data_IF_929280045775
#
_entry.id   IF_929280045775
#
_cell.length_a   1.000
_cell.length_b   1.000
_cell.length_c   1.000
_cell.angle_alpha   90.00
_cell.angle_beta   90.00
_cell.angle_gamma   90.00
#
_symmetry.space_group_name_H-M   'P 1'
#
loop_
_entity.id
_entity.type
_entity.pdbx_description
1 polymer ?
#
# COMPACT_ATOMS: atom_id res chain seq x y z
N UNK A 1 -19.06 -30.01 -6.39
CA UNK A 1 -18.97 -31.61 -6.69
C UNK A 1 -19.09 -31.68 -8.50
N UNK A 2 -20.18 -31.69 -9.23
CA UNK A 2 -20.48 -31.47 -10.37
C UNK A 2 -19.68 -30.81 -11.14
N UNK A 3 -19.72 -29.17 -11.11
CA UNK A 3 -18.48 -28.66 -11.37
C UNK A 3 -17.14 -29.37 -11.50
N UNK A 4 -16.66 -29.57 -10.48
CA UNK A 4 -15.33 -30.35 -10.56
C UNK A 4 -15.36 -32.23 -11.61
N UNK A 5 -16.47 -32.91 -11.49
CA UNK A 5 -16.86 -33.82 -12.02
C UNK A 5 -16.30 -33.40 -13.47
N UNK A 6 -17.28 -32.34 -13.68
CA UNK A 6 -17.46 -31.79 -15.46
C UNK A 6 -16.17 -31.66 -16.17
N UNK A 7 -15.20 -30.56 -15.32
CA UNK A 7 -13.49 -30.48 -15.65
C UNK A 7 -12.93 -31.46 -15.71
N UNK A 8 -12.96 -32.40 -14.48
CA UNK A 8 -12.33 -33.95 -14.86
C UNK A 8 -12.86 -34.60 -15.95
N UNK A 9 -13.58 -34.66 -16.21
CA UNK A 9 -14.15 -35.65 -17.21
C UNK A 9 -13.86 -35.00 -18.65
N UNK A 10 -14.24 -33.48 -19.00
CA UNK A 10 -13.76 -32.75 -20.01
C UNK A 10 -11.70 -33.05 -19.76
N UNK A 11 -11.11 -32.69 -19.08
CA UNK A 11 -9.55 -32.45 -18.90
C UNK A 11 -9.43 -34.28 -19.11
N UNK A 12 -9.61 -35.41 -18.75
CA UNK A 12 -9.56 -36.48 -18.88
C UNK A 12 -9.92 -36.93 -20.59
N UNK A 13 -11.25 -36.75 -21.09
CA UNK A 13 -11.68 -36.91 -22.38
C UNK A 13 -10.87 -35.95 -23.32
N UNK A 14 -10.18 -34.63 -22.78
CA UNK A 14 -9.70 -33.99 -23.82
C UNK A 14 -7.84 -34.66 -23.68
N UNK A 15 -7.04 -34.78 -22.61
CA UNK A 15 -5.79 -35.78 -22.76
C UNK A 15 -6.06 -37.26 -23.31
N UNK A 16 -6.67 -37.77 -23.26
CA UNK A 16 -6.82 -38.90 -23.50
C UNK A 16 -7.26 -39.47 -25.13
N UNK A 17 -8.36 -38.87 -25.85
CA UNK A 17 -9.05 -39.16 -26.94
C UNK A 17 -8.42 -37.58 -27.60
N UNK A 18 -8.35 -36.33 -27.49
CA UNK A 18 -7.85 -35.51 -28.64
C UNK A 18 -6.76 -35.27 -28.76
N UNK A 19 -5.58 -35.31 -27.31
CA UNK A 19 -4.39 -35.04 -28.00
C UNK A 19 -3.50 -36.48 -28.53
N UNK A 20 -3.92 -38.07 -28.51
CA UNK A 20 -3.74 -38.76 -29.36
C UNK A 20 -3.99 -38.75 -30.15
N UNK A 21 -4.75 -38.26 -30.80
CA UNK A 21 -5.21 -37.78 -32.24
C UNK A 21 -4.82 -36.61 -32.89
N UNK A 22 -4.20 -35.91 -32.04
CA UNK A 22 -3.35 -34.45 -32.65
C UNK A 22 -2.29 -35.16 -33.71
N UNK A 23 -2.35 -36.55 -33.97
CA UNK A 23 -0.89 -36.22 -35.01
C UNK A 23 -1.74 -37.08 -36.49
N UNK A 24 -3.15 -37.14 -35.95
CA UNK A 24 -3.67 -36.88 -37.64
C UNK A 24 -4.04 -35.95 -38.13
N UNK A 25 -3.45 -35.16 -39.35
CA UNK A 25 -3.75 -34.43 -40.16
C UNK A 25 -4.91 -33.74 -40.24
N UNK A 26 -5.87 -34.34 -40.58
CA UNK A 26 -7.29 -34.20 -40.67
C UNK A 26 -7.73 -33.34 -39.46
N UNK A 27 -7.57 -34.07 -38.25
CA UNK A 27 -9.05 -33.50 -37.23
C UNK A 27 -8.85 -32.16 -36.64
N UNK A 28 -6.84 -31.85 -36.25
CA UNK A 28 -5.98 -31.20 -35.69
C UNK A 28 -6.86 -29.72 -36.03
N UNK A 29 -7.59 -29.24 -37.26
CA UNK A 29 -8.43 -27.51 -37.41
C UNK A 29 -9.30 -28.15 -36.39
N UNK A 30 -9.81 -28.79 -36.79
CA UNK A 30 -11.24 -29.07 -35.76
C UNK A 30 -11.46 -28.81 -34.26
N UNK A 31 -10.21 -29.72 -33.68
CA UNK A 31 -9.67 -29.52 -32.88
C UNK A 31 -9.36 -28.09 -31.93
N UNK A 32 -8.46 -27.46 -32.97
CA UNK A 32 -8.33 -26.51 -32.11
C UNK A 32 -9.48 -25.67 -32.37
N UNK A 33 -10.20 -25.74 -33.25
CA UNK A 33 -11.42 -24.59 -33.29
C UNK A 33 -12.56 -24.86 -32.22
N UNK A 34 -12.83 -26.20 -31.68
CA UNK A 34 -13.13 -26.65 -30.86
C UNK A 34 -12.90 -25.77 -29.70
N UNK A 35 -11.54 -26.07 -29.12
CA UNK A 35 -11.31 -25.01 -28.26
C UNK A 35 -11.44 -23.91 -27.77
N UNK A 36 -11.15 -23.20 -29.08
CA UNK A 36 -11.20 -21.38 -29.02
C UNK A 36 -12.82 -21.68 -28.79
N UNK A 37 -13.82 -22.23 -29.64
CA UNK A 37 -14.94 -22.03 -29.52
C UNK A 37 -15.32 -22.16 -27.67
N UNK A 38 -15.06 -22.72 -27.02
CA UNK A 38 -15.25 -23.40 -25.44
C UNK A 38 -14.59 -22.30 -25.01
N UNK A 39 -13.61 -22.25 -25.39
CA UNK A 39 -12.80 -20.79 -24.46
C UNK A 39 -13.50 -19.41 -24.43
N UNK A 40 -13.82 -19.32 -25.76
CA UNK A 40 -15.08 -18.22 -26.09
C UNK A 40 -15.94 -18.15 -25.37
N UNK A 41 -16.65 -19.46 -25.29
CA UNK A 41 -18.23 -19.05 -24.22
C UNK A 41 -17.38 -19.22 -22.87
N UNK A 42 -16.71 -19.65 -22.59
CA UNK A 42 -16.16 -19.51 -20.95
C UNK A 42 -16.08 -18.03 -21.11
N UNK A 43 -15.44 -17.52 -21.88
CA UNK A 43 -14.97 -16.00 -21.35
C UNK A 43 -16.95 -15.71 -21.47
N UNK A 44 -17.50 -15.32 -22.53
CA UNK A 44 -18.52 -14.72 -22.68
C UNK A 44 -19.41 -15.28 -21.36
N UNK A 45 -19.60 -16.10 -20.79
CA UNK A 45 -19.87 -16.64 -19.44
C UNK A 45 -19.62 -15.71 -18.00
N UNK A 46 -18.46 -15.53 -17.84
CA UNK A 46 -17.28 -14.70 -17.14
C UNK A 46 -17.97 -13.31 -17.26
N UNK A 47 -17.77 -12.77 -18.53
CA UNK A 47 -18.01 -11.73 -19.28
C UNK A 47 -19.95 -10.83 -18.53
N UNK A 48 -20.96 -11.79 -19.07
CA UNK A 48 -22.08 -11.82 -18.74
C UNK A 48 -22.40 -11.93 -16.94
N UNK A 49 -21.42 -12.49 -16.37
CA UNK A 49 -21.54 -12.18 -14.93
C UNK A 49 -22.15 -13.61 -14.41
N UNK A 50 -22.43 -15.19 -15.66
CA UNK A 50 -23.19 -15.74 -14.87
C UNK A 50 -22.26 -16.62 -13.74
N UNK A 51 -21.26 -16.14 -13.67
CA UNK A 51 -20.20 -17.19 -12.93
C UNK A 51 -19.48 -15.81 -12.01
N UNK A 52 -19.78 -15.74 -10.86
CA UNK A 52 -19.64 -14.47 -10.65
C UNK A 52 -17.78 -15.10 -9.69
N UNK A 53 -16.52 -14.07 -10.21
CA UNK A 53 -15.81 -14.15 -10.45
C UNK A 53 -15.15 -14.52 -8.72
N UNK A 54 -15.92 -13.67 -7.74
CA UNK A 54 -15.50 -13.97 -6.24
C UNK A 54 -16.63 -14.07 -5.76
N UNK A 55 -17.16 -15.24 -4.94
CA UNK A 55 -17.98 -15.81 -3.99
C UNK A 55 -17.33 -15.62 -2.42
N UNK A 56 -17.70 -16.29 -1.26
CA UNK A 56 -17.43 -16.36 -0.29
C UNK A 56 -17.01 -17.52 0.39
N UNK A 57 -15.94 -18.45 -0.81
CA UNK A 57 -15.51 -19.75 -0.56
C UNK A 57 -13.90 -19.02 -1.56
N UNK A 58 -13.92 -18.05 -2.20
CA UNK A 58 -13.50 -17.39 -3.31
C UNK A 58 -13.39 -15.63 -2.73
N UNK A 59 -12.94 -15.41 -2.06
CA UNK A 59 -13.08 -13.64 -1.87
C UNK A 59 -12.12 -12.88 -2.27
N UNK A 60 -12.73 -12.06 -2.29
CA UNK A 60 -11.90 -10.70 -3.16
C UNK A 60 -11.06 -10.23 -2.28
N UNK A 61 -9.60 -10.02 -1.77
CA UNK A 61 -8.71 -9.40 -1.08
C UNK A 61 -9.07 -8.03 -1.06
N UNK A 62 -9.37 -7.22 -0.41
CA UNK A 62 -9.39 -5.71 -0.25
C UNK A 62 -8.88 -4.91 0.88
N UNK A 63 -8.22 -3.91 0.93
CA UNK A 63 -7.90 -3.35 2.11
C UNK A 63 -8.66 -1.74 2.40
N UNK A 64 -8.83 -1.98 3.31
CA UNK A 64 -9.65 -0.50 3.89
C UNK A 64 -8.69 -0.31 4.94
N UNK A 65 -8.28 1.35 4.89
CA UNK A 65 -7.68 1.50 5.57
C UNK A 65 -7.93 3.15 5.91
N UNK A 66 -7.33 3.66 7.05
CA UNK A 66 -8.17 4.78 7.56
C UNK A 66 -6.73 5.85 7.78
N UNK A 67 -6.46 6.49 6.74
CA UNK A 67 -5.54 7.61 6.67
C UNK A 67 -5.55 8.81 7.12
N UNK A 68 -4.65 9.08 8.46
CA UNK A 68 -4.73 10.67 8.62
C UNK A 68 -3.40 11.27 8.43
N UNK A 69 -3.00 12.07 7.60
CA UNK A 69 -1.79 12.89 6.49
C UNK A 69 -1.79 13.69 6.61
N UNK A 70 -0.70 14.38 6.92
CA UNK A 70 0.08 15.37 7.57
C UNK A 70 0.11 16.64 6.07
N UNK A 71 -0.61 17.42 6.06
CA UNK A 71 -0.48 18.48 4.54
C UNK A 71 -0.23 19.76 5.07
N UNK A 72 0.97 20.09 4.41
CA UNK A 72 1.43 21.63 4.49
C UNK A 72 0.46 21.96 3.96
N UNK A 73 0.02 23.19 4.94
CA UNK A 73 -1.34 24.04 4.88
C UNK A 73 -1.16 24.98 3.70
N UNK A 74 -1.69 26.21 2.91
CA UNK A 74 -1.37 26.91 2.17
C UNK A 74 -0.97 28.37 3.28
N UNK A 75 -1.44 28.18 4.37
CA UNK A 75 -0.75 29.04 5.30
C UNK A 75 0.66 29.08 5.90
N UNK A 76 1.72 27.59 5.64
CA UNK A 76 2.11 26.92 6.29
C UNK A 76 2.43 26.22 7.62
N UNK A 77 0.84 26.16 8.01
CA UNK A 77 0.12 25.08 9.63
C UNK A 77 -0.20 23.92 8.09
N UNK A 78 0.29 23.37 9.14
CA UNK A 78 0.61 22.14 9.35
C UNK A 78 -1.38 21.35 9.14
N UNK A 79 -1.90 21.05 8.52
CA UNK A 79 -3.07 20.66 8.45
C UNK A 79 -3.55 19.39 8.49
N UNK A 80 -4.30 18.13 9.30
CA UNK A 80 -4.00 16.87 9.52
C UNK A 80 -5.46 17.02 8.12
N UNK A 81 -5.33 15.50 6.98
CA UNK A 81 -6.44 15.40 6.15
C UNK A 81 -6.39 13.64 6.41
N UNK A 82 -7.97 13.49 6.52
CA UNK A 82 -7.96 12.61 7.31
C UNK A 82 -9.08 11.86 5.93
N UNK A 83 -9.17 10.65 5.68
CA UNK A 83 -9.60 10.05 4.30
C UNK A 83 -9.51 8.49 4.60
N UNK A 84 -10.60 7.68 4.15
CA UNK A 84 -10.35 6.01 4.30
C UNK A 84 -10.34 5.90 2.54
N UNK A 85 -9.04 5.07 2.52
CA UNK A 85 -8.74 4.28 1.22
C UNK A 85 -9.21 2.87 1.24
N UNK A 86 -9.80 2.61 -0.19
CA UNK A 86 -10.10 1.38 -0.52
C UNK A 86 -9.17 0.83 -1.58
N UNK A 87 -8.77 -0.23 -1.33
CA UNK A 87 -7.82 -0.40 -2.68
C UNK A 87 -7.50 -1.87 -2.60
N UNK A 88 -7.39 -2.45 -3.72
CA UNK A 88 -6.76 -3.90 -3.98
C UNK A 88 -5.20 -3.91 -4.64
N UNK A 89 -4.43 -4.87 -4.64
CA UNK A 89 -3.09 -5.79 -4.97
C UNK A 89 -3.84 -6.41 -6.01
N UNK A 90 -5.27 -6.98 -6.43
CA UNK A 90 -5.68 -8.03 -7.74
C UNK A 90 -5.86 -7.09 -8.63
N UNK A 91 -5.43 -7.10 -10.02
CA UNK A 91 -6.17 -6.23 -10.68
C UNK A 91 -7.29 -6.29 -11.33
N UNK A 92 -7.77 -5.29 -11.61
CA UNK A 92 -8.99 -4.84 -11.83
C UNK A 92 -9.78 -3.36 -11.28
N UNK A 93 -11.09 -3.53 -11.48
CA UNK A 93 -11.42 -1.89 -10.44
C UNK A 93 -12.62 -2.46 -9.61
N UNK A 94 -12.94 -1.57 -8.74
CA UNK A 94 -13.68 -1.58 -7.92
C UNK A 94 -15.27 -1.42 -7.56
N UNK A 95 -15.55 -1.27 -8.42
CA UNK A 95 -16.67 -0.60 -9.09
C UNK A 95 -18.45 -1.56 -8.33
N UNK A 96 -18.04 -3.38 -8.20
CA UNK A 96 -18.94 -3.85 -7.32
C UNK A 96 -18.88 -3.54 -5.93
N UNK A 97 -17.54 -3.77 -5.47
CA UNK A 97 -17.40 -3.32 -4.18
C UNK A 97 -17.76 -2.00 -3.44
N UNK A 98 -17.94 -1.20 -4.49
CA UNK A 98 -18.45 0.49 -4.26
C UNK A 98 -20.12 0.60 -4.52
N UNK A 99 -20.63 0.02 -5.28
CA UNK A 99 -21.82 -0.48 -5.13
C UNK A 99 -22.41 -0.54 -3.65
N UNK A 100 -22.27 -1.45 -2.84
CA UNK A 100 -22.49 -1.22 -1.75
C UNK A 100 -22.30 -0.19 -1.05
N UNK A 101 -20.96 0.50 -1.21
CA UNK A 101 -20.24 1.37 -0.23
C UNK A 101 -21.30 3.23 -0.76
N UNK A 102 -21.80 2.98 -1.58
CA UNK A 102 -22.96 4.41 -2.24
C UNK A 102 -22.84 5.17 -1.02
N UNK A 103 -22.94 5.49 -0.11
CA UNK A 103 -23.93 6.00 0.97
C UNK A 103 -22.38 6.66 1.71
N UNK A 104 -21.54 5.88 1.53
CA UNK A 104 -19.89 6.65 2.36
C UNK A 104 -19.16 7.26 0.87
N UNK A 105 -19.63 7.86 -0.07
CA UNK A 105 -18.93 9.07 -1.24
C UNK A 105 -17.65 8.62 -1.99
N UNK A 106 -17.59 7.18 -2.39
CA UNK A 106 -16.07 7.38 -2.63
C UNK A 106 -16.15 7.50 -3.81
N UNK A 107 -15.04 8.22 -4.22
CA UNK A 107 -14.45 8.31 -5.36
C UNK A 107 -13.50 7.34 -5.60
N UNK A 108 -13.53 6.98 -6.73
CA UNK A 108 -12.36 5.69 -6.91
C UNK A 108 -11.63 6.81 -8.85
N UNK A 109 -9.99 6.11 -8.70
CA UNK A 109 -9.29 6.31 -9.72
C UNK A 109 -7.88 6.57 -9.55
N UNK A 110 -7.23 6.73 -10.25
CA UNK A 110 -5.64 6.82 -10.57
C UNK A 110 -5.11 8.25 -10.40
N UNK A 111 -6.00 9.47 -10.02
CA UNK A 111 -5.57 10.61 -10.06
C UNK A 111 -5.06 11.07 -8.81
N UNK A 112 -4.96 10.69 -7.58
CA UNK A 112 -4.30 10.58 -6.34
C UNK A 112 -3.82 9.27 -6.02
N UNK A 113 -2.60 8.64 -6.38
CA UNK A 113 -1.79 7.81 -6.32
C UNK A 113 -1.71 8.07 -4.77
N UNK A 114 -1.46 7.18 -3.53
CA UNK A 114 -1.49 6.70 -2.05
C UNK A 114 -0.21 6.11 -1.82
N UNK A 115 1.27 6.53 -1.56
CA UNK A 115 2.23 6.21 -1.03
C UNK A 115 1.79 5.54 0.41
N UNK A 116 1.69 4.88 0.89
CA UNK A 116 1.93 4.04 1.97
C UNK A 116 3.21 3.53 2.83
N UNK A 117 4.06 4.38 2.27
CA UNK A 117 5.76 3.98 2.89
C UNK A 117 6.64 3.39 1.88
N UNK A 118 6.18 3.70 0.45
CA UNK A 118 6.89 3.17 -0.92
C UNK A 118 6.74 2.04 -0.93
N UNK A 119 4.88 1.75 -0.60
CA UNK A 119 3.73 0.78 -1.67
C UNK A 119 2.80 1.75 -2.04
N UNK A 120 2.94 1.76 -3.43
CA UNK A 120 1.87 2.86 -4.00
C UNK A 120 0.98 2.08 -4.41
N UNK A 121 -0.15 2.98 -3.94
CA UNK A 121 -1.32 2.26 -4.92
C UNK A 121 -2.01 3.52 -5.70
N UNK A 122 -1.52 2.70 -6.86
CA UNK A 122 -1.77 3.43 -8.21
C UNK A 122 -3.18 3.25 -8.33
N UNK A 123 -4.32 2.52 -8.27
CA UNK A 123 -5.66 2.74 -8.33
C UNK A 123 -6.37 2.57 -6.82
N UNK A 124 -7.29 3.41 -6.42
CA UNK A 124 -8.23 2.85 -5.21
C UNK A 124 -9.30 3.80 -5.47
N UNK A 125 -10.32 3.96 -4.36
CA UNK A 125 -11.24 4.60 -3.50
C UNK A 125 -10.70 5.22 -2.68
N UNK A 126 -11.33 6.29 -2.29
CA UNK A 126 -11.35 7.44 -1.40
C UNK A 126 -12.13 7.83 -0.84
N UNK A 127 -12.54 8.25 0.48
CA UNK A 127 -13.94 8.88 0.64
C UNK A 127 -13.07 10.23 2.27
N UNK A 128 -13.15 11.36 2.20
CA UNK A 128 -13.33 11.83 3.03
C UNK A 128 -14.44 12.35 4.03
N UNK A 129 -15.79 11.48 3.90
CA UNK A 129 -17.21 12.14 4.87
C UNK A 129 -16.97 11.30 6.21
N UNK A 130 -17.10 12.43 6.70
CA UNK A 130 -17.45 11.75 8.65
C UNK A 130 -15.70 11.48 9.08
N UNK A 131 -14.52 11.34 8.10
CA UNK A 131 -13.51 10.69 8.04
C UNK A 131 -12.33 11.40 9.72
N UNK A 132 -12.98 12.63 10.14
CA UNK A 132 -12.75 13.45 11.81
C UNK A 132 -12.31 12.07 13.07
N UNK A 133 -13.35 11.46 13.06
CA UNK A 133 -13.77 10.48 14.12
C UNK A 133 -12.68 9.62 14.00
N UNK A 134 -12.69 9.13 15.50
CA UNK A 134 -12.16 7.87 16.08
C UNK A 134 -10.09 7.61 16.15
N UNK A 135 -9.72 8.98 15.58
CA UNK A 135 -8.06 9.29 15.75
C UNK A 135 -8.13 10.68 16.49
N UNK A 136 -7.27 11.13 17.20
CA UNK A 136 -6.38 12.09 17.97
C UNK A 136 -5.29 13.09 17.72
N UNK A 137 -5.20 14.15 17.29
CA UNK A 137 -4.37 15.11 16.60
C UNK A 137 -2.85 14.61 17.56
N UNK A 138 -3.35 13.51 18.82
CA UNK A 138 -1.84 13.69 19.61
C UNK A 138 -1.77 12.58 19.06
N UNK A 139 -2.14 11.51 18.63
CA UNK A 139 -1.91 10.01 18.10
C UNK A 139 -0.80 10.44 16.56
N UNK A 140 -0.68 11.15 16.49
CA UNK A 140 0.31 11.62 15.42
C UNK A 140 1.56 11.62 15.68
N UNK A 141 2.48 10.99 14.91
CA UNK A 141 3.92 10.98 14.75
C UNK A 141 4.31 12.43 14.60
N UNK A 142 5.75 12.54 15.36
CA UNK A 142 6.29 13.61 14.93
C UNK A 142 7.58 13.14 14.47
N UNK A 143 8.24 13.86 13.64
CA UNK A 143 9.45 13.75 13.12
C UNK A 143 10.14 15.40 13.07
N UNK A 144 10.81 15.84 14.38
CA UNK A 144 11.63 16.86 14.99
C UNK A 144 12.99 16.94 14.51
N UNK A 145 13.18 17.80 14.19
CA UNK A 145 14.76 17.90 13.79
C UNK A 145 15.41 18.87 14.93
N UNK A 146 16.29 18.32 15.46
CA UNK A 146 17.33 18.76 16.68
C UNK A 146 18.46 19.54 16.57
N UNK A 147 19.21 19.49 15.48
CA UNK A 147 20.54 19.91 14.87
C UNK A 147 20.66 19.29 13.58
N UNK A 148 21.08 20.82 12.72
CA UNK A 148 21.74 20.15 11.26
C UNK A 148 23.09 21.10 11.49
N UNK A 149 24.24 20.53 11.12
CA UNK A 149 25.31 20.52 11.37
C UNK A 149 26.33 20.51 9.83
N UNK A 150 27.33 21.74 9.58
CA UNK A 150 27.65 21.30 8.52
C UNK A 150 29.55 21.59 8.93
N UNK A 151 29.92 21.02 9.28
CA UNK A 151 31.68 21.06 9.54
C UNK A 151 32.63 20.08 8.52
N UNK A 152 32.35 18.91 7.89
CA UNK A 152 32.84 18.01 7.11
C UNK A 152 31.84 17.87 6.18
N UNK A 153 30.90 17.00 6.64
CA UNK A 153 30.21 16.20 6.36
C UNK A 153 28.71 16.64 6.97
N UNK A 154 27.74 17.13 5.95
CA UNK A 154 26.35 18.07 6.67
C UNK A 154 25.21 16.42 7.62
N UNK A 155 25.19 16.86 8.33
CA UNK A 155 24.97 15.86 9.46
C UNK A 155 23.34 16.87 10.48
N UNK A 156 22.24 15.50 9.87
CA UNK A 156 20.72 16.10 10.93
C UNK A 156 21.05 15.19 11.78
N UNK A 157 20.61 15.75 13.20
CA UNK A 157 19.52 15.07 13.96
C UNK A 157 18.14 14.92 13.57
N UNK A 158 17.36 13.91 13.81
CA UNK A 158 16.48 14.15 13.76
C UNK A 158 15.75 13.05 15.08
N UNK A 159 14.53 13.89 15.72
CA UNK A 159 13.57 13.17 17.10
C UNK A 159 12.54 12.30 16.42
N UNK A 160 12.09 11.11 16.21
CA UNK A 160 11.71 10.01 15.84
C UNK A 160 10.27 9.88 16.77
N UNK A 161 9.31 10.53 16.60
CA UNK A 161 8.11 9.96 18.08
C UNK A 161 6.97 9.50 17.03
N UNK A 162 6.65 8.03 17.45
CA UNK A 162 5.45 7.38 16.78
C UNK A 162 4.56 7.34 17.66
N UNK A 163 4.43 8.32 18.39
CA UNK A 163 3.62 8.20 19.55
C UNK A 163 3.00 6.83 20.46
N UNK A 164 2.10 6.53 20.14
CA UNK A 164 1.36 4.92 20.60
C UNK A 164 1.40 4.46 19.70
N UNK A 165 2.30 4.11 18.60
CA UNK A 165 2.00 2.99 17.08
C UNK A 165 3.30 2.39 17.65
N UNK A 166 3.61 1.33 17.85
CA UNK A 166 4.24 0.50 18.29
C UNK A 166 5.04 -0.16 16.88
N UNK A 167 3.79 -0.30 15.75
CA UNK A 167 4.17 -0.66 14.20
C UNK A 167 4.78 0.89 13.62
N UNK A 168 5.57 0.14 12.49
CA UNK A 168 5.95 2.05 11.85
C UNK A 168 6.74 1.16 10.29
N UNK A 169 6.48 2.38 9.69
CA UNK A 169 7.59 2.01 8.48
C UNK A 169 8.13 3.14 8.11
N UNK A 170 9.21 3.42 8.02
CA UNK A 170 10.23 4.68 7.82
C UNK A 170 11.16 5.01 6.41
N UNK A 171 10.65 5.51 6.17
CA UNK A 171 11.71 6.09 4.43
C UNK A 171 12.84 6.79 4.15
N UNK A 172 13.79 6.78 3.58
CA UNK A 172 14.53 7.34 3.92
C UNK A 172 15.35 7.76 2.76
N UNK A 173 15.24 9.08 2.19
CA UNK A 173 15.88 9.25 0.28
C UNK A 173 17.27 8.98 0.55
N UNK A 174 17.56 7.88 -0.05
CA UNK A 174 18.94 7.57 -0.87
C UNK A 174 19.48 8.85 -1.94
N UNK A 175 19.08 9.80 -2.48
CA UNK A 175 19.40 10.32 -3.21
C UNK A 175 20.17 11.26 -2.59
N UNK A 176 19.78 11.61 -1.12
CA UNK A 176 20.18 12.95 -0.48
C UNK A 176 20.97 11.88 0.59
N UNK A 177 20.69 10.90 1.26
CA UNK A 177 21.32 10.28 2.41
C UNK A 177 22.20 9.47 2.13
N UNK A 178 23.33 9.72 2.59
CA UNK A 178 24.36 8.41 2.01
C UNK A 178 24.69 7.56 3.38
N UNK A 179 24.48 7.74 4.26
CA UNK A 179 24.24 6.60 5.66
C UNK A 179 23.43 7.48 6.66
N UNK A 180 23.07 6.31 7.50
CA UNK A 180 22.39 6.97 8.71
C UNK A 180 22.62 6.12 9.88
N UNK A 181 22.41 6.71 11.18
CA UNK A 181 22.19 5.58 12.21
C UNK A 181 21.78 5.74 13.22
N UNK A 182 20.74 5.08 14.32
CA UNK A 182 19.67 4.97 14.98
C UNK A 182 20.83 5.77 16.84
N UNK A 183 20.10 6.50 17.47
CA UNK A 183 20.68 7.09 18.54
C UNK A 183 20.21 6.85 19.79
N UNK A 184 20.75 6.80 20.82
CA UNK A 184 19.73 6.03 22.35
C UNK A 184 20.48 4.26 21.99
N UNK A 185 20.12 3.95 23.51
CA UNK A 185 19.77 2.84 24.02
C UNK A 185 18.98 1.63 24.21
N UNK A 186 18.49 1.93 22.73
CA UNK A 186 17.26 1.42 21.98
C UNK A 186 17.56 -0.73 22.39
N UNK A 187 17.34 -1.31 22.99
CA UNK A 187 16.92 -2.72 22.33
C UNK A 187 16.80 -2.76 21.12
N UNK A 188 18.17 -3.20 20.46
CA UNK A 188 18.08 -3.50 19.01
C UNK A 188 17.36 -2.97 18.44
N UNK A 189 17.37 -1.54 17.75
CA UNK A 189 16.55 -1.29 16.30
C UNK A 189 17.82 -1.69 15.53
N UNK A 190 17.92 -3.23 14.81
CA UNK A 190 18.71 -3.57 14.53
C UNK A 190 17.93 -3.40 12.63
N UNK A 191 18.83 -2.88 11.67
CA UNK A 191 19.00 -3.35 10.57
C UNK A 191 20.49 -3.62 9.83
N UNK A 192 19.99 -5.51 10.48
CA UNK A 192 20.82 -6.26 10.09
C UNK A 192 20.61 -6.61 9.16
N UNK A 193 21.84 -6.25 7.99
CA UNK A 193 22.35 -6.22 6.69
C UNK A 193 21.50 -5.49 5.30
N UNK A 194 21.70 -5.50 4.61
CA UNK A 194 21.51 -4.97 3.02
C UNK A 194 20.57 -3.72 3.08
N UNK A 195 21.03 -2.24 2.46
CA UNK A 195 20.07 -1.23 2.21
C UNK A 195 19.49 -1.92 0.86
N UNK A 196 18.22 -1.92 1.44
CA UNK A 196 16.97 -2.21 -0.13
C UNK A 196 17.05 -0.90 -0.46
N UNK A 197 16.78 -0.79 -1.76
CA UNK A 197 16.62 0.87 -2.45
C UNK A 197 15.61 0.27 -2.91
N UNK A 198 14.20 0.79 -3.05
CA UNK A 198 12.90 0.97 -3.74
C UNK A 198 12.60 2.51 -3.94
N UNK A 199 12.55 2.52 -5.69
CA UNK A 199 12.45 3.90 -6.40
C UNK A 199 13.68 5.06 -5.37
N UNK A 200 14.69 4.65 -5.22
CA UNK A 200 15.62 5.86 -4.35
C UNK A 200 15.42 6.25 -3.07
N UNK A 201 14.50 4.89 -2.69
CA UNK A 201 14.16 5.41 -0.77
C UNK A 201 15.12 3.72 -0.25
N UNK A 202 15.29 3.75 0.96
CA UNK A 202 15.37 2.72 2.14
C UNK A 202 14.73 2.70 3.06
N UNK A 203 14.18 1.56 3.48
CA UNK A 203 12.61 1.22 3.90
C UNK A 203 13.23 0.44 5.39
N UNK A 204 12.98 1.01 6.51
CA UNK A 204 13.03 0.08 7.42
C UNK A 204 11.54 0.37 7.98
N UNK A 205 11.10 -1.08 8.21
CA UNK A 205 9.91 -1.59 9.03
C UNK A 205 10.21 -2.28 10.19
N UNK A 206 9.39 -1.71 11.25
CA UNK A 206 9.19 -2.33 12.57
C UNK A 206 8.10 -2.32 13.39
N UNK A 207 8.22 -3.78 13.87
CA UNK A 207 6.69 -4.07 14.33
C UNK A 207 7.32 -5.34 15.59
N UNK A 208 7.58 -4.44 16.99
CA UNK A 208 8.70 -5.23 17.92
C UNK A 208 6.99 -5.41 19.51
N UNK A 209 6.05 -5.63 19.23
CA UNK A 209 4.99 -5.66 20.09
C UNK A 209 5.06 -4.67 20.94
N UNK A 210 4.32 -4.77 22.52
CA UNK A 210 4.14 -4.10 23.09
C UNK A 210 4.94 -3.14 23.68
N UNK A 211 6.50 -3.79 23.54
CA UNK A 211 7.85 -2.78 24.11
C UNK A 211 8.58 -2.62 23.36
N UNK A 212 8.29 -2.07 22.38
CA UNK A 212 8.67 -1.66 21.05
C UNK A 212 9.03 0.04 21.47
N UNK A 213 10.37 0.51 21.05
CA UNK A 213 10.50 1.81 21.25
C UNK A 213 9.81 2.60 19.91
N UNK A 214 8.87 3.83 21.00
CA UNK A 214 8.36 4.44 20.55
C UNK A 214 8.85 6.03 20.02
N UNK A 215 10.22 5.95 20.46
CA UNK A 215 11.05 7.36 20.44
C UNK A 215 12.34 7.05 20.28
N UNK A 216 13.05 7.42 19.03
CA UNK A 216 14.37 6.81 18.68
C UNK A 216 14.55 8.15 18.09
N UNK A 217 16.05 8.03 18.39
CA UNK A 217 16.80 9.64 17.77
C UNK A 217 17.43 8.70 15.71
N UNK A 218 17.43 9.76 15.35
CA UNK A 218 17.77 9.37 13.90
C UNK A 218 19.19 10.14 13.38
N UNK A 219 20.43 9.79 13.20
CA UNK A 219 21.59 10.81 12.57
C UNK A 219 21.54 10.66 11.35
N UNK A 220 21.52 11.73 10.41
CA UNK A 220 21.50 11.52 9.08
C UNK A 220 22.51 11.82 8.55
N UNK A 221 23.60 10.95 7.39
CA UNK A 221 24.53 11.84 7.23
C UNK A 221 24.53 11.59 5.53
N UNK A 222 24.41 13.54 5.07
CA UNK A 222 24.05 13.85 3.88
C UNK A 222 25.52 13.03 2.82
N UNK A 223 24.74 12.85 1.76
CA UNK A 223 25.88 12.80 0.13
C UNK A 223 26.62 14.36 -0.37
N UNK A 224 27.71 13.99 -0.46
CA UNK A 224 28.53 14.79 -0.71
C UNK A 224 27.99 16.43 -2.21
N UNK A 225 27.23 15.22 -2.56
CA UNK A 225 26.55 15.52 -4.14
C UNK A 225 25.14 15.88 -3.98
N UNK A 226 24.70 16.10 -2.25
CA UNK A 226 23.23 16.67 -2.35
C UNK A 226 22.96 17.91 -2.64
N UNK A 227 24.13 18.83 -2.62
CA UNK A 227 24.05 20.74 -2.81
C UNK A 227 24.14 20.82 -4.00
N UNK A 228 24.57 20.05 -4.78
CA UNK A 228 24.20 20.18 -6.77
C UNK A 228 22.26 19.89 -6.77
N UNK A 229 21.83 18.96 -5.95
CA UNK A 229 21.09 18.34 -6.71
C UNK A 229 19.65 18.80 -6.60
N UNK A 230 19.84 19.79 -5.46
CA UNK A 230 18.44 20.68 -4.80
C UNK A 230 18.33 21.91 -6.27
N UNK A 231 19.16 21.86 -7.61
CA UNK A 231 18.82 22.95 -8.55
C UNK A 231 18.17 21.81 -9.55
N UNK A 232 18.53 20.55 -9.21
CA UNK A 232 17.73 19.52 -10.35
C UNK A 232 16.34 18.90 -10.42
N UNK A 233 15.94 19.12 -9.03
CA UNK A 233 14.55 18.55 -8.50
C UNK A 233 13.21 19.23 -8.33
N UNK A 234 13.06 20.52 -9.95
CA UNK A 234 11.96 21.28 -10.27
C UNK A 234 11.70 20.62 -11.36
N UNK A 235 12.44 19.09 -11.83
CA UNK A 235 11.12 18.67 -12.70
C UNK A 235 10.86 16.97 -12.06
N UNK A 236 9.59 16.83 -11.27
CA UNK A 236 8.97 15.85 -12.38
C UNK A 236 8.23 14.79 -11.28
N UNK A 237 9.26 14.59 -9.81
CA UNK A 237 8.62 14.00 -8.95
C UNK A 237 7.86 14.63 -7.91
N UNK A 238 6.64 14.66 -7.73
CA UNK A 238 6.46 14.96 -6.28
C UNK A 238 7.14 15.09 -4.93
N UNK A 239 7.51 13.76 -4.82
CA UNK A 239 8.78 13.44 -3.35
C UNK A 239 9.81 13.68 -3.44
N UNK A 240 10.59 14.78 -4.67
CA UNK A 240 11.72 14.90 -4.81
C UNK A 240 12.24 16.37 -3.72
N UNK A 241 11.43 16.41 -2.78
CA UNK A 241 11.41 17.47 -2.14
C UNK A 241 11.51 16.56 -0.65
N UNK A 242 10.95 15.76 -0.44
CA UNK A 242 11.14 15.11 1.15
C UNK A 242 12.67 14.06 1.37
N UNK A 243 12.88 14.12 2.65
CA UNK A 243 13.77 13.34 3.32
C UNK A 243 13.86 12.46 3.73
N UNK A 244 12.53 12.79 4.93
CA UNK A 244 11.78 10.94 5.69
C UNK A 244 10.20 10.66 5.01
N UNK A 245 9.99 9.32 5.35
CA UNK A 245 8.36 9.17 5.11
C UNK A 245 8.43 8.52 6.20
N UNK A 246 7.21 8.88 7.51
CA UNK A 246 7.09 7.57 8.33
C UNK A 246 5.28 7.78 8.12
N UNK A 247 5.17 6.12 8.19
CA UNK A 247 4.00 5.41 8.49
C UNK A 247 4.11 5.11 10.06
N UNK A 248 3.04 5.22 10.61
CA UNK A 248 2.96 4.48 11.86
C UNK A 248 1.51 3.90 11.97
N UNK A 249 1.03 3.36 12.50
CA UNK A 249 -0.07 1.92 12.25
C UNK A 249 -0.60 1.40 13.26
N UNK A 250 -2.00 2.29 13.76
CA UNK A 250 -2.13 1.89 14.80
C UNK A 250 -3.38 1.18 15.27
N UNK A 251 -3.72 0.17 15.76
CA UNK A 251 -4.48 -1.17 16.00
C UNK A 251 -6.19 -0.72 16.71
N UNK A 252 -6.37 0.29 15.62
CA UNK A 252 -7.65 0.73 16.33
C UNK A 252 -8.82 0.95 15.14
N UNK A 253 -9.90 0.49 15.36
CA UNK A 253 -10.92 0.98 13.97
C UNK A 253 -11.51 2.16 14.35
N UNK A 254 -12.03 3.16 13.58
CA UNK A 254 -12.52 4.35 13.76
C UNK A 254 -14.13 3.78 13.09
N UNK A 255 -15.26 4.87 13.69
CA UNK A 255 -16.61 4.40 13.33
C UNK A 255 -16.29 4.15 11.96
N UNK A 256 -15.72 5.73 11.41
CA UNK A 256 -15.93 5.31 9.68
C UNK A 256 -15.73 4.19 8.88
N UNK A 257 -14.53 3.46 9.63
CA UNK A 257 -13.58 2.12 9.15
C UNK A 257 -15.39 1.11 9.10
N UNK A 258 -15.81 1.15 10.71
CA UNK A 258 -16.50 -0.02 11.20
C UNK A 258 -18.00 0.14 10.65
N UNK A 259 -18.15 1.40 9.93
CA UNK A 259 -19.18 1.46 9.04
C UNK A 259 -18.79 0.77 8.14
N UNK A 260 -17.86 1.02 7.30
CA UNK A 260 -17.24 0.38 5.98
C UNK A 260 -17.09 -0.84 6.01
N UNK A 261 -17.11 -1.90 6.91
CA UNK A 261 -16.64 -3.07 7.04
C UNK A 261 -17.77 -3.53 6.98
N UNK A 262 -18.95 -3.36 7.85
CA UNK A 262 -20.14 -3.72 8.07
C UNK A 262 -21.08 -3.77 6.64
N UNK A 263 -20.45 -3.03 5.42
CA UNK A 263 -21.22 -2.80 4.40
C UNK A 263 -20.48 -3.41 3.06
N UNK A 264 -19.40 -3.76 3.14
CA UNK A 264 -18.27 -4.56 2.59
C UNK A 264 -19.45 -5.63 1.96
N UNK A 265 -18.77 -5.95 0.80
CA UNK A 265 -19.67 -7.40 0.44
C UNK A 265 -19.26 -9.02 0.94
N UNK A 266 -19.93 -10.13 1.17
CA UNK A 266 -19.55 -11.12 1.87
C UNK A 266 -18.42 -11.78 1.31
N UNK A 267 -18.47 -11.33 -0.17
CA UNK A 267 -16.80 -12.19 -0.72
C UNK A 267 -15.76 -11.15 -0.85
N UNK A 268 -16.15 -10.29 0.38
CA UNK A 268 -14.50 -9.11 -0.24
C UNK A 268 -14.01 -9.67 1.74
N UNK A 269 -12.64 -10.08 0.89
CA UNK A 269 -12.07 -10.35 2.69
C UNK A 269 -10.67 -8.98 2.79
N UNK A 270 -10.59 -8.83 4.37
CA UNK A 270 -9.77 -7.66 4.39
C UNK A 270 -7.88 -8.23 4.50
N UNK A 271 -7.76 -9.85 3.76
CA UNK A 271 -6.52 -10.41 3.51
C UNK A 271 -5.78 -9.43 2.28
N UNK A 272 -4.68 -9.88 2.26
CA UNK A 272 -3.81 -8.82 1.17
C UNK A 272 -3.60 -7.50 1.85
N UNK A 273 -3.48 -7.18 3.63
CA UNK A 273 -3.39 -5.96 4.40
C UNK A 273 -1.79 -5.48 3.19
N UNK A 274 -1.94 -4.02 3.14
CA UNK A 274 -0.93 -3.36 3.35
C UNK A 274 0.32 -3.53 4.06
N UNK A 275 1.51 -2.67 4.18
CA UNK A 275 2.81 -3.89 5.18
C UNK A 275 2.80 -3.54 6.37
N UNK A 276 1.47 -3.26 7.07
CA UNK A 276 0.64 -3.24 8.14
C UNK A 276 -1.09 -4.08 8.29
N UNK A 277 -1.29 -5.62 9.35
CA UNK A 277 -2.40 -5.59 9.27
C UNK A 277 -3.38 -4.37 9.81
N UNK A 278 -3.62 -3.39 10.39
CA UNK A 278 -4.46 -2.44 11.19
C UNK A 278 -4.77 -1.25 10.40
N UNK A 279 -6.02 -0.71 10.38
CA UNK A 279 -6.52 -0.09 9.70
C UNK A 279 -6.35 1.52 9.99
N UNK A 280 -6.12 1.49 10.78
CA UNK A 280 -5.52 3.45 11.21
C UNK A 280 -4.41 3.58 10.83
N UNK A 281 -3.82 4.31 10.10
CA UNK A 281 -2.46 4.77 9.63
C UNK A 281 -2.32 6.28 9.62
N UNK A 282 -0.89 6.63 10.53
CA UNK A 282 -0.36 7.74 9.80
C UNK A 282 0.31 8.48 8.84
N UNK A 283 0.84 9.54 8.22
CA UNK A 283 1.35 9.46 7.27
C UNK A 283 1.67 11.06 7.68
N UNK A 284 3.53 11.23 8.21
CA UNK A 284 3.87 12.16 8.33
C UNK A 284 5.22 12.09 7.84
N UNK A 285 5.89 13.35 7.01
CA UNK A 285 6.87 13.51 6.07
C UNK A 285 7.91 14.65 6.77
N UNK A 286 9.12 14.23 6.27
CA UNK A 286 10.26 15.71 6.50
C UNK A 286 10.74 16.04 5.13
N UNK A 287 10.22 17.19 5.29
CA UNK A 287 11.12 18.02 4.22
C UNK A 287 12.65 18.00 3.88
N UNK A 288 13.48 18.53 2.91
CA UNK A 288 14.39 18.73 2.93
C UNK A 288 14.90 20.26 3.18
N UNK A 289 13.85 21.29 3.27
CA UNK A 289 13.90 22.70 3.61
C UNK A 289 13.50 22.41 4.87
N UNK A 290 13.43 21.85 5.97
CA UNK A 290 12.88 22.23 7.20
C UNK A 290 13.58 23.09 8.21
#
# INVERSE_FOLDING_TARGET
MILAAFISAVVCLTFVYLLSYIHVSGAKKSIILSFFALFGLTLVAIFSGNFPTYTEDIARAVNVVHIVEMNRGNNGTMNPASYVSLFSMTPGKLEKEIETLKSEEFTCGRSKPLDLVTFTVHYGCWSSKDSRDGWSHEDIPILQVEGDSVTSVRTTHVSVNTRIATRWSLAINTAKIEDFTFGGDSRELVPLNNKTNVDGWHIIQFSGGKDSPTKFDLMLIWSKNATHSLQRASQGKEDSHLLLKLRTDVNRITPKTARILEKLPPWCALFGKSTSPYTLSFLTSLAIDF
#
